data_IF_151121801710
#
_entry.id   IF_151121801710
#
_cell.length_a   1.000
_cell.length_b   1.000
_cell.length_c   1.000
_cell.angle_alpha   90.00
_cell.angle_beta   90.00
_cell.angle_gamma   90.00
#
_symmetry.space_group_name_H-M   'P 1'
#
loop_
_entity.id
_entity.type
_entity.pdbx_description
1 polymer ?
#
# COMPACT_ATOMS: atom_id res chain seq x y z
N UNK A 1 16.98 -4.99 -72.13
CA UNK A 1 17.52 -4.66 -70.65
C UNK A 1 16.61 -4.26 -69.72
N UNK A 2 15.95 -4.99 -68.71
CA UNK A 2 14.58 -4.84 -67.85
C UNK A 2 15.54 -4.82 -66.69
N UNK A 3 15.64 -3.77 -65.89
CA UNK A 3 16.02 -3.76 -64.49
C UNK A 3 14.51 -4.33 -63.47
N UNK A 4 14.67 -5.50 -63.03
CA UNK A 4 14.06 -5.72 -62.00
C UNK A 4 14.44 -5.00 -61.02
N UNK A 5 13.59 -3.73 -60.20
CA UNK A 5 13.87 -3.73 -58.66
C UNK A 5 13.11 -4.33 -58.24
N UNK A 6 13.43 -5.23 -56.94
CA UNK A 6 13.00 -5.54 -56.36
C UNK A 6 12.47 -5.03 -54.71
N UNK A 7 11.63 -4.23 -54.22
CA UNK A 7 11.42 -3.65 -53.17
C UNK A 7 10.91 -4.67 -52.29
N UNK A 8 12.26 -4.74 -51.49
CA UNK A 8 11.74 -5.38 -50.05
C UNK A 8 11.32 -4.62 -49.02
N UNK A 9 9.69 -5.05 -48.78
CA UNK A 9 9.32 -4.61 -47.64
C UNK A 9 9.74 -5.19 -46.44
N UNK A 10 10.54 -4.47 -45.75
CA UNK A 10 10.71 -4.98 -44.78
C UNK A 10 9.63 -4.37 -44.04
N UNK A 11 8.61 -5.65 -43.72
CA UNK A 11 7.88 -5.57 -42.35
C UNK A 11 8.68 -5.72 -40.71
N UNK A 12 8.93 -4.38 -40.99
CA UNK A 12 8.95 -4.28 -39.05
C UNK A 12 8.01 -4.55 -38.40
N UNK A 13 7.70 -5.72 -37.78
CA UNK A 13 6.49 -6.09 -36.43
C UNK A 13 6.90 -5.47 -35.40
N UNK A 14 6.06 -4.49 -35.11
CA UNK A 14 6.44 -3.66 -34.19
C UNK A 14 5.22 -4.74 -33.32
N UNK A 15 6.18 -5.92 -32.56
CA UNK A 15 5.36 -6.53 -31.60
C UNK A 15 5.17 -5.52 -30.29
N UNK A 16 4.03 -5.08 -30.22
CA UNK A 16 3.56 -4.47 -29.11
C UNK A 16 3.74 -5.18 -27.89
N UNK A 17 4.45 -5.36 -27.22
CA UNK A 17 4.63 -5.54 -25.54
C UNK A 17 3.40 -5.45 -25.26
N UNK A 18 2.22 -6.06 -24.99
CA UNK A 18 1.20 -5.43 -24.23
C UNK A 18 1.64 -6.23 -22.60
N UNK A 19 2.17 -5.32 -22.34
CA UNK A 19 2.45 -5.74 -20.74
C UNK A 19 1.07 -5.97 -20.60
N UNK A 20 1.07 -7.14 -19.34
CA UNK A 20 0.08 -7.50 -18.56
C UNK A 20 0.19 -6.67 -17.55
N UNK A 21 -0.66 -5.78 -17.14
CA UNK A 21 -0.93 -5.42 -16.10
C UNK A 21 -0.81 -5.91 -14.88
N UNK A 22 0.14 -5.89 -13.79
CA UNK A 22 0.90 -7.19 -13.21
C UNK A 22 0.18 -6.05 -11.64
N UNK A 23 -0.22 -6.61 -10.40
CA UNK A 23 -0.36 -6.01 -9.28
C UNK A 23 0.95 -5.25 -8.82
N UNK A 24 0.71 -4.14 -8.28
CA UNK A 24 2.07 -3.34 -7.98
C UNK A 24 3.69 -4.30 -7.37
N UNK A 25 4.45 -4.16 -7.14
CA UNK A 25 5.02 -5.04 -6.35
C UNK A 25 5.75 -4.06 -5.54
N UNK A 26 6.43 -4.72 -4.70
CA UNK A 26 6.96 -4.18 -3.09
C UNK A 26 8.50 -4.01 -3.79
N UNK A 27 8.55 -2.18 -4.03
CA UNK A 27 9.21 -1.40 -4.62
C UNK A 27 9.09 -0.21 -4.34
N UNK A 28 10.31 1.11 -4.08
CA UNK A 28 9.72 2.29 -3.98
C UNK A 28 8.86 3.10 -4.96
N UNK A 29 8.05 4.15 -4.55
CA UNK A 29 7.02 4.75 -5.67
C UNK A 29 8.26 5.53 -5.95
N UNK A 30 8.45 5.58 -7.50
CA UNK A 30 9.05 6.30 -8.63
C UNK A 30 8.28 7.74 -8.84
N UNK A 31 9.06 9.05 -8.45
CA UNK A 31 8.55 10.24 -9.15
C UNK A 31 8.53 10.27 -10.10
N UNK A 32 7.04 10.92 -10.57
CA UNK A 32 6.85 11.29 -12.28
C UNK A 32 5.78 9.70 -13.02
N UNK A 33 5.60 8.69 -12.06
CA UNK A 33 5.48 7.57 -12.76
C UNK A 33 4.35 7.38 -11.88
N UNK A 34 3.19 8.33 -12.32
CA UNK A 34 1.99 7.84 -11.47
C UNK A 34 0.97 6.61 -11.43
N UNK A 35 1.35 6.25 -12.14
CA UNK A 35 0.56 4.66 -12.65
C UNK A 35 1.57 3.52 -12.00
N UNK A 36 2.92 3.52 -11.40
CA UNK A 36 4.06 2.19 -11.46
C UNK A 36 3.43 2.25 -10.05
N UNK A 37 2.38 2.68 -8.69
CA UNK A 37 2.45 2.23 -7.53
C UNK A 37 3.73 1.66 -6.68
N UNK A 38 3.52 1.85 -5.39
CA UNK A 38 4.81 1.63 -4.61
C UNK A 38 4.80 2.38 -2.64
N UNK A 39 6.10 2.20 -2.40
CA UNK A 39 6.10 2.74 -1.12
C UNK A 39 6.70 4.16 -1.21
N UNK A 40 6.14 4.39 0.04
CA UNK A 40 6.83 6.20 0.32
C UNK A 40 7.17 6.45 1.39
N UNK A 41 8.14 7.40 1.82
CA UNK A 41 8.45 7.53 3.44
C UNK A 41 7.88 9.02 3.63
N UNK A 42 7.77 9.75 4.87
CA UNK A 42 7.96 10.95 5.46
C UNK A 42 8.22 11.18 6.83
N UNK A 43 9.95 11.38 6.88
CA UNK A 43 10.00 12.04 8.34
C UNK A 43 9.56 12.96 9.03
N UNK A 44 8.81 12.95 10.00
CA UNK A 44 8.24 13.91 10.45
C UNK A 44 8.70 14.28 11.69
N UNK A 45 9.71 13.35 12.83
CA UNK A 45 10.50 13.71 13.83
C UNK A 45 11.78 12.45 13.70
N UNK A 46 12.35 12.67 14.51
CA UNK A 46 13.55 11.52 14.50
C UNK A 46 12.90 9.99 14.40
N UNK A 47 12.25 9.92 15.76
CA UNK A 47 11.54 8.51 15.61
C UNK A 47 10.17 8.29 15.10
N UNK A 48 9.45 9.39 14.44
CA UNK A 48 7.80 9.22 13.76
C UNK A 48 8.52 9.71 12.39
N UNK A 49 7.66 9.07 12.04
CA UNK A 49 7.25 8.80 10.26
C UNK A 49 6.33 8.39 9.61
N UNK A 50 5.57 8.52 8.66
CA UNK A 50 4.54 8.56 7.51
C UNK A 50 5.40 7.69 6.60
N UNK A 51 4.67 6.55 6.53
CA UNK A 51 4.62 5.80 5.50
C UNK A 51 3.40 5.49 4.43
N UNK A 52 3.34 5.46 3.08
CA UNK A 52 2.10 5.60 2.51
C UNK A 52 2.88 4.22 1.34
N UNK A 53 1.35 3.21 1.07
CA UNK A 53 1.73 2.06 -0.12
C UNK A 53 0.77 3.00 -1.17
N UNK A 54 0.78 2.86 -2.10
CA UNK A 54 -0.19 2.95 -3.38
C UNK A 54 0.00 1.79 -4.37
N UNK A 55 -0.80 0.84 -4.67
CA UNK A 55 -1.81 -0.09 -4.95
C UNK A 55 -1.80 0.79 -6.92
N UNK A 56 -1.68 -0.10 -7.62
CA UNK A 56 -2.58 -0.53 -9.42
C UNK A 56 -3.80 -0.82 -9.12
N UNK A 57 -4.28 -0.67 -10.33
CA UNK A 57 -6.18 -1.08 -10.62
C UNK A 57 -5.52 -3.31 -10.33
N UNK A 58 -4.72 -3.41 -10.31
CA UNK A 58 -4.74 -5.06 -9.97
C UNK A 58 -4.29 -5.27 -8.63
N UNK A 59 -4.09 -4.45 -7.76
CA UNK A 59 -3.55 -4.73 -6.60
C UNK A 59 -4.69 -4.30 -5.36
N UNK A 60 -4.62 -5.68 -5.12
CA UNK A 60 -5.57 -5.79 -3.76
C UNK A 60 -5.61 -5.01 -2.36
N UNK A 61 -6.53 -5.16 -1.84
CA UNK A 61 -6.47 -4.29 -0.48
C UNK A 61 -5.37 -4.88 0.32
N UNK A 62 -5.64 -6.20 0.43
CA UNK A 62 -5.04 -7.35 1.48
C UNK A 62 -3.17 -7.01 1.09
N UNK A 63 -3.05 -7.48 -0.79
CA UNK A 63 -1.43 -6.58 -0.70
C UNK A 63 -1.44 -5.16 -0.14
N UNK A 64 -2.03 -4.28 -0.07
CA UNK A 64 -1.53 -2.36 -0.24
C UNK A 64 -1.26 -2.40 1.43
N UNK A 65 -1.96 -3.23 2.13
CA UNK A 65 -1.83 -3.12 3.74
C UNK A 65 -1.09 -3.92 4.03
N UNK A 66 -0.70 -5.32 3.65
CA UNK A 66 0.37 -6.12 3.91
C UNK A 66 1.69 -5.39 3.45
N UNK A 67 1.72 -4.80 2.53
CA UNK A 67 2.86 -3.67 1.75
C UNK A 67 3.60 -2.43 2.87
N UNK A 68 2.16 -2.00 3.55
CA UNK A 68 2.27 -0.57 4.09
C UNK A 68 3.36 -1.30 5.67
N UNK A 69 2.36 -2.61 6.20
CA UNK A 69 2.73 -2.59 7.78
C UNK A 69 4.08 -3.26 7.11
N UNK A 70 4.55 -4.32 5.97
CA UNK A 70 6.02 -4.62 6.22
C UNK A 70 7.26 -3.31 5.98
N UNK A 71 6.45 -2.20 5.48
CA UNK A 71 7.43 -1.18 4.96
C UNK A 71 7.88 -0.86 6.49
N UNK A 72 6.87 -0.58 7.46
CA UNK A 72 7.02 0.15 8.47
C UNK A 72 7.77 -0.70 9.25
N UNK A 73 7.30 -2.08 9.54
CA UNK A 73 8.35 -2.82 10.12
C UNK A 73 10.26 -2.86 9.45
N UNK A 74 10.36 -2.87 8.07
CA UNK A 74 11.67 -2.71 7.64
C UNK A 74 12.37 -1.42 7.88
N UNK A 75 11.67 -0.71 7.78
CA UNK A 75 12.03 1.34 8.08
C UNK A 75 12.40 1.47 9.45
N UNK A 76 11.92 0.31 10.32
CA UNK A 76 12.02 0.81 11.91
C UNK A 76 13.24 -0.21 11.61
N UNK A 77 13.69 -1.00 11.55
CA UNK A 77 14.88 -2.10 11.59
C UNK A 77 16.03 -1.56 11.13
N UNK A 78 15.82 -0.87 9.65
CA UNK A 78 16.97 0.05 9.08
C UNK A 78 17.23 1.32 9.87
N UNK A 79 16.49 1.93 10.20
CA UNK A 79 16.62 3.22 11.35
C UNK A 79 17.11 2.60 12.79
N UNK A 80 17.32 1.01 13.36
CA UNK A 80 18.53 0.69 13.56
C UNK A 80 17.07 0.35 15.40
N UNK A 81 16.41 0.38 15.10
CA UNK A 81 15.05 0.96 16.41
C UNK A 81 14.48 -0.61 16.22
N UNK A 82 13.49 -1.49 17.16
CA UNK A 82 13.48 -2.99 17.44
C UNK A 82 12.11 -2.61 17.42
N UNK A 83 10.91 -1.76 17.81
CA UNK A 83 9.61 -2.35 17.77
C UNK A 83 8.93 -0.77 17.36
N UNK A 84 7.43 -1.05 16.49
CA UNK A 84 6.93 0.46 16.53
C UNK A 84 5.68 0.47 16.66
N UNK A 85 5.14 1.45 17.56
CA UNK A 85 3.73 1.72 17.22
C UNK A 85 2.73 2.74 16.50
N UNK A 86 1.75 2.57 15.67
CA UNK A 86 0.81 3.24 15.17
C UNK A 86 0.44 4.27 16.15
N UNK A 87 0.38 5.46 15.35
CA UNK A 87 -0.27 6.80 16.03
C UNK A 87 -1.69 6.78 15.19
N UNK A 88 -2.24 6.58 16.24
CA UNK A 88 -3.92 7.08 15.79
C UNK A 88 -4.12 8.55 15.18
N UNK A 89 -4.97 8.49 14.31
CA UNK A 89 -5.21 9.91 14.00
C UNK A 89 -6.88 10.50 14.69
N UNK A 90 -6.71 10.64 15.42
CA UNK A 90 -7.96 11.75 15.99
C UNK A 90 -8.99 12.02 15.03
N UNK A 91 -9.28 11.73 13.95
CA UNK A 91 -10.22 12.00 13.01
C UNK A 91 -11.39 12.34 13.55
N UNK A 92 -11.60 10.98 13.99
CA UNK A 92 -13.71 11.04 15.01
C UNK A 92 -13.44 10.47 16.54
N UNK A 93 -13.94 11.44 17.32
CA UNK A 93 -14.43 11.68 18.70
C UNK A 93 -15.44 11.03 19.17
N UNK A 94 -15.98 9.91 17.94
CA UNK A 94 -17.32 9.27 18.06
C UNK A 94 -17.23 8.07 17.68
N UNK A 95 -16.03 7.37 17.85
CA UNK A 95 -16.03 5.94 17.52
C UNK A 95 -15.17 4.68 18.62
N UNK A 96 -15.75 5.30 19.94
CA UNK A 96 -15.54 4.46 21.15
C UNK A 96 -16.66 3.10 21.42
N UNK A 97 -17.21 2.88 20.39
CA UNK A 97 -18.00 1.43 20.32
C UNK A 97 -17.56 0.84 19.74
N UNK A 98 -17.20 -0.17 20.76
CA UNK A 98 -17.09 -1.58 20.26
C UNK A 98 -16.40 -2.45 18.70
N UNK A 99 -15.46 -2.46 18.53
CA UNK A 99 -15.09 -3.22 17.71
C UNK A 99 -14.10 -4.96 18.09
N UNK A 100 -14.92 -5.34 18.55
CA UNK A 100 -14.47 -6.48 18.50
C UNK A 100 -14.06 -7.55 17.37
N UNK A 101 -13.60 -7.44 16.26
CA UNK A 101 -13.33 -7.32 15.28
C UNK A 101 -11.88 -7.40 14.71
N UNK A 102 -11.28 -8.73 14.72
CA UNK A 102 -10.30 -8.53 13.97
C UNK A 102 -10.27 -7.99 12.33
N UNK A 103 -9.17 -6.91 12.29
CA UNK A 103 -9.74 -6.03 11.19
C UNK A 103 -10.06 -7.02 9.55
N UNK A 104 -10.38 -6.91 8.52
CA UNK A 104 -10.41 -7.71 7.98
C UNK A 104 -9.61 -8.44 7.13
N UNK A 105 -8.43 -8.27 7.23
CA UNK A 105 -7.31 -8.95 7.13
C UNK A 105 -5.94 -9.67 7.77
N UNK A 106 -6.75 -9.64 9.12
CA UNK A 106 -5.92 -10.59 10.28
C UNK A 106 -4.86 -9.87 11.10
N UNK A 107 -4.82 -8.40 11.27
CA UNK A 107 -3.50 -7.97 11.43
C UNK A 107 -3.55 -7.55 13.11
N UNK A 108 -4.54 -7.95 13.48
CA UNK A 108 -5.24 -7.13 14.83
C UNK A 108 -5.39 -5.97 15.20
N UNK A 109 -5.95 -5.69 16.63
CA UNK A 109 -6.66 -4.51 16.90
C UNK A 109 -5.91 -3.38 16.80
N UNK A 110 -4.58 -3.28 16.92
CA UNK A 110 -3.65 -2.28 16.68
C UNK A 110 -3.29 -1.22 15.33
N UNK A 111 -3.93 -2.18 14.47
CA UNK A 111 -3.21 -1.36 12.93
C UNK A 111 -4.34 -1.15 12.22
N UNK A 112 -4.25 0.27 11.96
CA UNK A 112 -5.42 0.99 11.57
C UNK A 112 -4.84 2.09 10.72
N UNK A 113 -4.18 1.44 9.53
CA UNK A 113 -4.08 2.35 8.48
C UNK A 113 -4.96 3.55 8.08
N UNK A 114 -4.70 4.85 7.90
CA UNK A 114 -5.39 5.93 6.99
C UNK A 114 -5.69 5.01 5.36
N UNK A 115 -7.16 4.93 4.86
CA UNK A 115 -7.36 4.69 2.91
C UNK A 115 -7.89 5.63 2.46
N UNK A 116 -7.19 5.68 1.35
CA UNK A 116 -7.68 6.47 0.14
C UNK A 116 -8.33 5.42 -1.46
N UNK A 117 -9.06 5.72 -1.54
CA UNK A 117 -9.17 4.89 -3.23
C UNK A 117 -9.00 6.16 -4.21
N UNK A 118 -8.63 5.39 -5.16
CA UNK A 118 -9.16 6.62 -6.66
C UNK A 118 -10.17 5.90 -7.49
N UNK A 119 -10.50 7.07 -8.35
CA UNK A 119 -11.93 6.46 -9.48
C UNK A 119 -11.90 7.51 -10.19
N UNK A 120 -12.24 7.23 -11.35
CA UNK A 120 -12.38 7.40 -12.44
C UNK A 120 -13.93 8.37 -12.39
N UNK A 121 -13.28 9.74 -12.75
CA UNK A 121 -14.67 10.55 -12.66
C UNK A 121 -15.48 11.73 -11.64
N UNK A 122 -14.54 10.62 -9.92
CA UNK A 122 -14.66 11.69 -8.74
C UNK A 122 -13.16 11.24 -7.94
N UNK A 123 -11.92 11.07 -8.87
CA UNK A 123 -10.27 11.49 -7.89
C UNK A 123 -10.40 10.44 -7.00
N UNK A 124 -9.30 11.32 -6.03
CA UNK A 124 -8.94 10.63 -4.69
C UNK A 124 -9.98 10.82 -3.57
N UNK A 125 -10.74 9.58 -3.06
CA UNK A 125 -11.64 10.20 -1.68
C UNK A 125 -10.47 9.39 -0.74
N UNK A 126 -11.22 9.55 0.76
CA UNK A 126 -10.52 9.18 2.24
C UNK A 126 -12.10 7.60 2.09
N UNK A 127 -11.26 6.65 3.00
CA UNK A 127 -11.93 5.65 3.02
C UNK A 127 -11.39 4.67 4.75
N UNK A 128 -12.67 5.02 5.43
CA UNK A 128 -12.44 4.27 6.64
C UNK A 128 -13.06 2.28 6.75
N UNK A 129 -12.24 1.43 5.90
CA UNK A 129 -13.20 0.16 6.19
C UNK A 129 -13.48 -0.48 7.10
N UNK A 130 -13.18 -0.01 8.28
CA UNK A 130 -13.64 -0.42 9.66
C UNK A 130 -14.97 0.20 10.26
N UNK A 131 -15.76 1.40 9.16
CA UNK A 131 -16.84 2.08 9.57
C UNK A 131 -18.10 1.19 8.56
N UNK A 132 -17.47 0.51 7.30
CA UNK A 132 -18.30 -0.05 6.70
C UNK A 132 -17.95 -0.04 5.34
N UNK A 133 -18.78 -0.20 4.04
CA UNK A 133 -18.17 -0.39 2.94
C UNK A 133 -18.52 1.35 2.48
N UNK A 134 -17.51 2.20 1.79
CA UNK A 134 -18.11 3.77 1.28
C UNK A 134 -18.67 3.67 0.37
N UNK A 135 -19.02 2.67 -0.12
CA UNK A 135 -20.26 2.44 -1.18
C UNK A 135 -21.77 2.79 -1.06
N UNK A 136 -21.96 2.12 0.46
CA UNK A 136 -23.50 2.19 0.47
C UNK A 136 -24.04 3.76 0.61
N UNK A 137 -23.03 4.87 0.86
CA UNK A 137 -23.80 6.27 0.89
C UNK A 137 -23.67 6.93 -0.09
N UNK A 138 -22.72 6.65 -1.43
CA UNK A 138 -22.44 7.49 -2.49
C UNK A 138 -23.10 7.08 -3.90
N UNK A 139 -23.25 5.70 -3.97
CA UNK A 139 -23.93 5.40 -5.45
C UNK A 139 -22.51 5.26 -6.04
N UNK A 140 -21.59 4.51 -5.72
CA UNK A 140 -20.37 4.64 -6.07
C UNK A 140 -20.11 3.14 -6.68
N UNK A 141 -20.05 2.85 -8.12
CA UNK A 141 -19.73 1.18 -8.59
C UNK A 141 -18.35 0.76 -7.87
N UNK A 142 -18.09 -0.27 -7.61
CA UNK A 142 -16.54 -0.40 -7.33
C UNK A 142 -16.09 -1.05 -8.50
N UNK A 143 -16.95 -0.96 -9.47
CA UNK A 143 -15.72 -1.13 -10.77
C UNK A 143 -15.60 0.24 -11.24
N UNK A 144 -15.74 1.22 -10.48
CA UNK A 144 -15.01 2.15 -10.86
C UNK A 144 -13.43 2.93 -10.07
N UNK A 145 -13.05 1.85 -9.73
CA UNK A 145 -12.24 2.11 -8.36
C UNK A 145 -10.81 1.40 -9.47
N UNK A 146 -10.20 2.38 -9.26
CA UNK A 146 -8.83 2.50 -10.18
C UNK A 146 -7.59 1.76 -9.17
N UNK A 147 -7.92 2.30 -8.17
CA UNK A 147 -6.54 1.43 -7.29
C UNK A 147 -6.76 2.67 -5.80
N UNK A 148 -6.20 1.76 -4.99
CA UNK A 148 -5.80 2.12 -3.34
C UNK A 148 -4.55 2.82 -2.98
N UNK A 149 -4.69 3.76 -1.76
CA UNK A 149 -3.64 3.93 -1.30
C UNK A 149 -3.75 3.76 0.05
N UNK A 150 -2.60 3.57 1.06
CA UNK A 150 -3.15 3.57 2.40
C UNK A 150 -1.57 4.13 3.26
N UNK A 151 -1.99 4.78 4.22
CA UNK A 151 -0.94 5.26 4.61
C UNK A 151 -0.82 5.42 6.52
N UNK A 152 0.26 5.27 7.12
CA UNK A 152 0.01 5.21 8.31
C UNK A 152 1.22 6.27 9.03
N UNK A 153 0.90 6.72 10.07
CA UNK A 153 2.14 7.23 11.18
C UNK A 153 2.73 6.27 12.11
N UNK A 154 3.77 6.13 11.68
CA UNK A 154 4.27 5.23 13.73
C UNK A 154 5.89 5.82 13.95
N UNK A 155 5.79 5.59 15.46
CA UNK A 155 6.63 6.19 16.19
C UNK A 155 7.42 4.92 16.37
N UNK A 156 8.98 5.06 16.41
CA UNK A 156 9.85 3.87 16.51
C UNK A 156 10.30 3.58 17.52
N UNK A 157 11.14 2.83 18.41
CA UNK A 157 11.32 2.47 20.02
C UNK A 157 12.49 1.75 20.01
N UNK A 158 13.20 1.37 21.16
CA UNK A 158 14.34 0.65 21.51
C UNK A 158 13.54 -0.19 22.30
N UNK A 159 14.55 -1.24 22.43
CA UNK A 159 14.45 -2.43 23.65
C UNK A 159 12.89 -3.08 23.14
N UNK A 160 12.49 -3.99 24.48
CA UNK A 160 11.81 -4.53 23.94
C UNK A 160 10.32 -4.22 24.12
N UNK A 161 9.67 -4.47 22.89
CA UNK A 161 7.87 -4.25 22.72
C UNK A 161 7.04 -4.73 24.38
N UNK A 162 6.35 -3.47 24.47
CA UNK A 162 5.45 -3.34 25.72
C UNK A 162 4.60 -4.93 25.15
N UNK A 163 4.54 -6.06 26.38
CA UNK A 163 3.42 -7.31 25.61
C UNK A 163 1.76 -6.84 26.29
N UNK A 164 1.44 -5.69 26.67
CA UNK A 164 0.09 -5.40 26.42
C UNK A 164 -0.51 -4.43 26.10
N UNK A 165 0.49 -3.80 24.97
CA UNK A 165 0.53 -2.97 23.83
C UNK A 165 -0.09 -3.38 22.74
N UNK A 166 -1.31 -3.08 22.24
CA UNK A 166 -1.42 -3.64 20.85
C UNK A 166 -1.66 -3.03 19.79
N UNK A 167 -0.71 -1.70 20.15
CA UNK A 167 -0.61 -0.73 18.83
C UNK A 167 0.73 -0.94 18.63
N UNK A 168 1.25 -2.09 19.40
CA UNK A 168 2.79 -2.12 19.23
C UNK A 168 3.13 -3.43 18.51
N UNK A 169 3.79 -3.18 17.65
CA UNK A 169 4.59 -4.05 16.81
C UNK A 169 6.16 -4.35 16.70
N UNK A 170 6.29 -5.96 17.25
CA UNK A 170 8.08 -5.91 16.82
C UNK A 170 8.38 -6.14 15.27
N UNK A 171 9.06 -5.47 15.26
CA UNK A 171 9.36 -5.34 14.08
C UNK A 171 10.13 -6.33 13.08
N UNK A 172 11.39 -7.02 13.69
CA UNK A 172 11.22 -8.44 13.16
C UNK A 172 10.31 -9.46 12.76
N UNK A 173 9.91 -9.27 13.97
CA UNK A 173 8.37 -10.52 13.94
C UNK A 173 7.65 -10.29 12.66
N UNK A 174 7.44 -8.56 12.81
CA UNK A 174 6.37 -8.55 11.30
C UNK A 174 7.06 -9.00 10.23
N UNK A 175 8.46 -8.21 9.97
CA UNK A 175 8.97 -8.65 8.46
C UNK A 175 9.46 -10.74 8.73
N UNK A 176 9.48 -11.24 9.53
CA UNK A 176 9.49 -12.48 9.18
C UNK A 176 8.54 -13.07 8.79
N UNK A 177 6.88 -13.17 9.82
CA UNK A 177 5.71 -13.49 9.52
C UNK A 177 5.46 -12.73 7.97
N UNK A 178 5.63 -11.96 7.45
CA UNK A 178 4.95 -11.42 5.90
C UNK A 178 5.79 -11.26 5.21
N UNK A 179 7.19 -12.36 5.54
CA UNK A 179 8.09 -12.46 4.02
C UNK A 179 7.67 -12.90 2.62
N UNK A 180 7.38 -14.08 3.10
CA UNK A 180 6.50 -14.73 2.09
C UNK A 180 4.98 -14.10 1.43
N UNK A 181 4.72 -12.97 1.71
CA UNK A 181 3.45 -11.86 0.80
C UNK A 181 4.40 -11.38 0.49
N UNK A 182 5.41 -10.85 0.40
CA UNK A 182 6.38 -9.63 -0.39
C UNK A 182 6.72 -10.35 -1.50
N UNK A 183 6.11 -9.38 -2.30
CA UNK A 183 6.61 -10.34 -4.08
C UNK A 183 7.35 -8.49 -4.74
N UNK A 184 8.77 -8.83 -5.00
CA UNK A 184 10.01 -7.52 -4.81
C UNK A 184 9.63 -7.65 -6.57
N UNK A 185 10.25 -6.74 -7.20
CA UNK A 185 10.57 -6.78 -8.46
C UNK A 185 11.04 -7.68 -9.26
N UNK A 186 11.10 -8.07 -10.53
CA UNK A 186 11.76 -8.90 -11.28
C UNK A 186 12.84 -8.03 -11.91
#
# INVERSE_FOLDING_TARGET
MKRLIILAAAVVALGGLAGCETATPYQPLKPGEASSGGYSETKLEQDRWRITFRGNSMTSRETVETYLLYRAAELTVSQGYDWFETVERQTDKHSETRVDSIGPYGYGYGWRPYWRYYGRGFGWRGWDPYWGDPFWGDNIDVEQIERYETSAEIIMHHGPKPADDKHAFDARDVMSNLASKIVKPS
#
